data_IF_517131542813
#
_entry.id   IF_517131542813
#
_cell.length_a   1.000
_cell.length_b   1.000
_cell.length_c   1.000
_cell.angle_alpha   90.00
_cell.angle_beta   90.00
_cell.angle_gamma   90.00
#
_symmetry.space_group_name_H-M   'P 1'
#
loop_
_entity.id
_entity.type
_entity.pdbx_description
1 polymer ?
#
# COMPACT_ATOMS: atom_id res chain seq x y z
N UNK A 1 6.39 -21.50 -22.49
CA UNK A 1 5.70 -20.56 -21.26
C UNK A 1 4.75 -20.97 -20.62
N UNK A 2 4.93 -19.94 -19.25
CA UNK A 2 4.53 -20.38 -18.16
C UNK A 2 3.02 -19.27 -18.30
N UNK A 3 1.86 -19.74 -18.47
CA UNK A 3 0.63 -18.70 -18.38
C UNK A 3 0.90 -17.54 -17.30
N UNK A 4 0.21 -16.63 -17.66
CA UNK A 4 0.00 -15.27 -16.35
C UNK A 4 -0.71 -16.16 -15.29
N UNK A 5 -1.65 -17.31 -16.04
CA UNK A 5 -2.81 -17.41 -14.36
C UNK A 5 -1.55 -17.98 -13.67
N UNK A 6 -0.73 -18.95 -14.58
CA UNK A 6 0.23 -20.06 -13.51
C UNK A 6 0.85 -19.28 -12.70
N UNK A 7 1.32 -18.12 -12.72
CA UNK A 7 2.51 -16.97 -11.83
C UNK A 7 2.02 -16.91 -10.79
N UNK A 8 0.44 -16.15 -11.15
CA UNK A 8 -0.60 -15.69 -10.35
C UNK A 8 -0.74 -17.17 -9.24
N UNK A 9 -0.92 -17.70 -9.55
CA UNK A 9 -1.38 -18.98 -9.10
C UNK A 9 -0.20 -19.23 -7.86
N UNK A 10 0.92 -19.42 -8.36
CA UNK A 10 2.63 -19.73 -8.00
C UNK A 10 2.45 -18.88 -6.64
N UNK A 11 1.56 -17.50 -6.65
CA UNK A 11 1.96 -17.17 -5.09
C UNK A 11 1.42 -16.94 -4.03
N UNK A 12 0.45 -18.20 -4.39
CA UNK A 12 -0.48 -18.84 -3.37
C UNK A 12 -0.21 -20.56 -3.05
N UNK A 13 0.89 -20.70 -3.81
CA UNK A 13 1.52 -21.99 -3.46
C UNK A 13 2.23 -22.46 -2.20
N UNK A 14 1.99 -23.24 -1.65
CA UNK A 14 2.47 -23.95 -0.03
C UNK A 14 3.95 -23.67 -0.35
N UNK A 15 4.41 -23.77 -1.24
CA UNK A 15 6.11 -23.65 -1.54
C UNK A 15 6.89 -22.60 -0.48
N UNK A 16 7.61 -22.76 0.51
CA UNK A 16 8.48 -21.76 0.58
C UNK A 16 9.16 -20.64 -0.29
N UNK A 17 8.87 -19.05 0.24
CA UNK A 17 10.42 -18.62 -0.73
C UNK A 17 11.18 -18.51 -0.80
N UNK A 18 11.86 -19.35 -1.88
CA UNK A 18 13.53 -18.95 -1.93
C UNK A 18 14.08 -17.91 -1.45
N UNK A 19 15.54 -18.31 -1.06
CA UNK A 19 16.37 -17.34 -0.55
C UNK A 19 16.09 -15.91 -0.71
N UNK A 20 16.42 -14.88 0.15
CA UNK A 20 16.03 -13.06 0.10
C UNK A 20 16.78 -12.75 -1.30
N UNK A 21 16.82 -12.03 -2.06
CA UNK A 21 17.43 -11.04 -2.86
C UNK A 21 17.67 -9.85 -2.29
N UNK A 22 18.98 -9.38 -2.34
CA UNK A 22 19.15 -8.00 -2.82
C UNK A 22 18.14 -6.75 -2.58
N UNK A 23 18.23 -6.41 -2.24
CA UNK A 23 16.62 -5.25 -1.77
C UNK A 23 16.45 -4.16 -2.90
N UNK A 24 16.01 -4.07 -3.92
CA UNK A 24 16.06 -2.68 -4.92
C UNK A 24 15.70 -1.57 -3.83
N UNK A 25 15.92 -0.43 -4.65
CA UNK A 25 15.73 0.63 -3.89
C UNK A 25 14.33 1.01 -3.02
N UNK A 26 14.28 2.12 -1.99
CA UNK A 26 13.06 2.19 -1.41
C UNK A 26 12.65 3.57 -2.03
N UNK A 27 12.74 4.13 -3.24
CA UNK A 27 12.65 4.73 -3.79
C UNK A 27 13.12 5.38 -5.30
N UNK A 28 12.06 5.43 -6.10
CA UNK A 28 13.13 6.48 -7.58
C UNK A 28 13.61 7.61 -7.02
N UNK A 29 14.67 7.85 -7.59
CA UNK A 29 15.18 9.12 -7.64
C UNK A 29 14.92 9.69 -8.53
N UNK A 30 13.65 10.46 -8.97
CA UNK A 30 13.05 10.78 -10.47
C UNK A 30 14.00 12.07 -10.59
N UNK A 31 14.63 12.50 -11.83
CA UNK A 31 15.25 14.03 -11.95
C UNK A 31 13.78 14.83 -11.96
N UNK A 32 14.07 15.89 -11.65
CA UNK A 32 13.18 17.30 -11.95
C UNK A 32 13.31 18.27 -11.09
N UNK A 33 12.80 19.37 -10.88
CA UNK A 33 12.56 20.21 -10.01
C UNK A 33 12.26 20.10 -8.30
N UNK A 34 12.64 20.49 -7.54
CA UNK A 34 12.09 20.50 -6.18
C UNK A 34 11.48 21.39 -5.76
N UNK A 35 9.93 20.65 -5.36
CA UNK A 35 9.24 22.04 -4.95
C UNK A 35 8.58 21.52 -3.75
N UNK A 36 8.47 22.95 -2.99
CA UNK A 36 7.78 22.41 -1.78
C UNK A 36 6.19 22.32 -1.58
N UNK A 37 6.18 21.54 -0.32
CA UNK A 37 4.25 21.50 -0.48
C UNK A 37 3.62 22.68 -0.57
N UNK A 38 4.24 23.49 1.04
CA UNK A 38 4.02 24.99 1.15
C UNK A 38 3.35 25.86 -0.42
N UNK A 39 4.18 26.24 -1.33
CA UNK A 39 4.18 26.44 -2.37
C UNK A 39 3.18 26.42 -3.29
N UNK A 40 3.05 25.02 -3.19
CA UNK A 40 1.22 24.60 -3.71
C UNK A 40 0.01 25.32 -3.36
N UNK A 41 -1.13 24.88 -4.00
CA UNK A 41 -2.20 25.85 -3.82
C UNK A 41 -3.53 24.78 -4.07
N UNK A 42 -4.57 25.05 -3.34
CA UNK A 42 -4.99 24.19 -3.68
C UNK A 42 -6.23 23.42 -4.83
N UNK A 43 -6.73 22.39 -5.32
CA UNK A 43 -6.22 21.28 -4.93
C UNK A 43 -5.15 20.43 -4.31
N UNK A 44 -4.07 21.27 -5.15
CA UNK A 44 -3.02 20.21 -5.26
C UNK A 44 -2.22 20.38 -3.85
N UNK A 45 -2.35 21.33 -3.04
CA UNK A 45 -1.64 21.55 -1.56
C UNK A 45 -2.37 20.36 -0.48
N UNK A 46 -3.71 20.48 -0.57
CA UNK A 46 -4.23 19.51 0.08
C UNK A 46 -4.00 18.15 -0.30
N UNK A 47 -4.28 17.24 -1.42
CA UNK A 47 -3.06 16.43 -2.11
C UNK A 47 -2.11 16.12 -1.48
N UNK A 48 -0.51 17.13 -1.90
CA UNK A 48 0.51 17.14 -1.26
C UNK A 48 0.65 17.24 0.16
N UNK A 49 0.06 17.59 1.00
CA UNK A 49 0.04 17.20 2.43
C UNK A 49 -0.47 15.98 3.15
N UNK A 50 -1.63 15.32 2.05
CA UNK A 50 -2.10 14.30 2.88
C UNK A 50 -0.99 12.94 2.31
N UNK A 51 -0.19 13.30 1.09
CA UNK A 51 0.75 12.11 1.20
C UNK A 51 1.49 12.62 2.12
N UNK A 52 1.71 13.66 2.22
CA UNK A 52 3.15 14.11 3.04
C UNK A 52 2.65 13.14 4.62
N UNK A 53 1.48 13.49 5.02
CA UNK A 53 1.28 12.95 6.36
C UNK A 53 1.43 11.55 6.28
N UNK A 54 0.85 10.90 5.53
CA UNK A 54 0.56 9.42 5.28
C UNK A 54 1.94 8.76 5.33
N UNK A 55 3.03 9.61 3.83
CA UNK A 55 3.94 8.54 3.74
C UNK A 55 5.40 9.01 4.41
N UNK A 56 5.35 10.42 5.08
CA UNK A 56 6.96 10.36 5.90
C UNK A 56 6.79 9.95 6.87
N UNK A 57 9.03 10.30 6.95
CA UNK A 57 8.84 8.88 8.28
C UNK A 57 8.76 9.67 9.68
N UNK A 58 8.41 8.61 10.60
CA UNK A 58 8.05 8.26 11.70
C UNK A 58 9.11 7.59 12.30
N UNK A 59 10.39 7.84 12.87
CA UNK A 59 11.25 7.18 13.54
C UNK A 59 11.01 5.82 12.61
N UNK A 60 11.91 5.12 13.68
CA UNK A 60 12.45 3.29 12.74
C UNK A 60 11.45 2.23 13.48
N UNK A 61 11.29 1.25 12.63
CA UNK A 61 11.24 -0.08 12.90
C UNK A 61 11.74 -0.61 13.59
N UNK A 62 11.24 -1.12 15.33
CA UNK A 62 12.19 -1.79 16.67
C UNK A 62 12.50 -3.26 15.73
N UNK A 63 13.74 -3.51 16.31
CA UNK A 63 14.19 -4.77 16.33
C UNK A 63 13.99 -5.90 17.45
N UNK A 64 13.32 -6.77 17.79
CA UNK A 64 13.29 -7.77 18.84
C UNK A 64 13.47 -7.23 20.41
N UNK A 65 14.88 -6.35 20.10
CA UNK A 65 15.94 -6.05 21.50
C UNK A 65 15.27 -4.41 21.45
N UNK A 66 14.05 -3.87 21.02
CA UNK A 66 13.91 -2.75 20.91
C UNK A 66 14.89 -1.98 20.32
N UNK A 67 15.69 -2.35 19.82
CA UNK A 67 16.49 -0.91 19.25
C UNK A 67 15.98 -0.32 17.44
N UNK A 68 16.40 0.85 17.36
CA UNK A 68 15.93 1.06 16.24
C UNK A 68 16.49 0.77 15.17
N UNK A 69 16.02 0.27 13.47
CA UNK A 69 16.51 -0.52 12.97
C UNK A 69 16.95 0.57 11.48
N UNK A 70 17.19 0.44 10.30
CA UNK A 70 17.05 1.78 9.19
C UNK A 70 15.88 1.44 8.38
N UNK A 71 14.93 0.90 9.10
CA UNK A 71 13.65 0.80 7.83
C UNK A 71 12.84 2.10 8.50
N UNK A 72 12.53 2.83 8.24
CA UNK A 72 11.85 4.21 8.55
C UNK A 72 10.11 3.78 8.31
N UNK A 73 9.20 4.28 9.76
CA UNK A 73 7.98 3.61 9.85
C UNK A 73 7.43 4.46 9.28
N UNK A 74 6.14 4.44 8.57
CA UNK A 74 5.06 5.65 7.92
C UNK A 74 3.83 5.50 8.26
N UNK A 75 3.01 6.03 8.10
CA UNK A 75 1.08 5.60 8.75
C UNK A 75 0.66 4.62 8.30
N UNK A 76 0.87 4.74 7.35
CA UNK A 76 0.43 3.19 6.25
C UNK A 76 1.19 2.49 6.56
N UNK A 77 0.61 0.55 7.23
CA UNK A 77 1.51 -0.24 6.67
C UNK A 77 1.95 -0.77 5.39
N UNK A 78 2.94 -2.05 5.72
CA UNK A 78 3.73 -2.50 4.85
C UNK A 78 4.41 -4.06 4.71
N UNK A 79 3.82 -5.01 4.14
CA UNK A 79 4.13 -5.88 4.36
C UNK A 79 5.71 -6.13 4.76
N UNK A 80 6.33 -6.67 5.55
CA UNK A 80 7.62 -6.80 5.82
C UNK A 80 8.76 -5.09 5.84
N UNK A 81 7.72 -4.20 5.99
CA UNK A 81 8.21 -3.09 5.65
C UNK A 81 9.26 -2.35 4.64
N UNK A 82 8.88 -3.31 3.16
CA UNK A 82 9.24 -3.14 2.21
C UNK A 82 9.11 -1.83 1.52
N UNK A 83 7.89 -1.09 2.00
CA UNK A 83 7.50 -0.03 1.71
C UNK A 83 6.97 0.71 0.37
N UNK A 84 6.65 -0.36 -0.73
CA UNK A 84 6.87 -0.22 -2.33
C UNK A 84 6.15 0.73 -2.84
N UNK A 85 5.20 1.52 -2.23
CA UNK A 85 4.33 2.34 -3.01
C UNK A 85 4.74 3.79 -2.86
N UNK A 86 4.74 4.67 -4.18
CA UNK A 86 5.29 5.77 -4.60
C UNK A 86 4.15 6.47 -4.83
N UNK A 87 4.15 7.93 -4.10
CA UNK A 87 2.80 8.78 -4.29
C UNK A 87 3.33 9.39 -5.71
N UNK A 88 2.59 9.52 -6.78
CA UNK A 88 2.82 10.35 -7.73
C UNK A 88 1.35 11.41 -7.44
N UNK A 89 1.30 12.70 -8.15
CA UNK A 89 0.22 14.19 -8.07
C UNK A 89 0.58 14.13 -9.59
N UNK A 90 -0.83 14.10 -10.03
CA UNK A 90 -1.10 14.66 -11.80
C UNK A 90 -1.89 16.10 -11.64
N UNK A 91 -1.48 16.70 -11.45
CA UNK A 91 -2.28 18.78 -11.76
C UNK A 91 -2.43 19.40 -13.14
N UNK A 92 -3.53 19.03 -13.61
CA UNK A 92 -4.00 19.72 -14.92
C UNK A 92 -3.96 21.55 -15.08
N UNK A 93 -3.70 21.32 -16.01
CA UNK A 93 -3.86 22.24 -16.63
C UNK A 93 -5.09 23.49 -15.96
N UNK A 94 -4.63 25.12 -15.81
CA UNK A 94 -5.51 25.16 -15.18
C UNK A 94 -5.69 25.42 -13.50
N UNK A 95 -4.70 24.35 -12.69
CA UNK A 95 -5.20 24.27 -11.50
C UNK A 95 -3.28 24.19 -10.84
N UNK A 96 -3.00 24.63 -9.84
CA UNK A 96 -1.74 24.88 -9.36
C UNK A 96 -0.67 26.09 -9.68
N UNK A 97 -0.91 27.07 -9.90
CA UNK A 97 -0.13 27.99 -9.48
C UNK A 97 0.58 28.33 -8.69
N UNK A 98 1.78 28.60 -8.62
CA UNK A 98 2.88 29.15 -9.08
C UNK A 98 3.37 27.69 -9.99
N UNK A 99 3.24 26.37 -9.38
CA UNK A 99 4.56 25.63 -10.28
C UNK A 99 4.15 24.75 -11.17
N UNK A 100 2.32 25.45 -11.73
CA UNK A 100 1.79 24.98 -12.85
C UNK A 100 1.15 23.20 -12.89
N UNK A 101 0.85 23.50 -14.26
CA UNK A 101 0.47 21.83 -14.44
C UNK A 101 1.84 21.16 -14.73
N UNK A 102 1.60 19.34 -14.03
CA UNK A 102 2.95 18.75 -13.97
C UNK A 102 2.36 17.33 -13.21
N UNK A 103 3.51 16.53 -13.52
CA UNK A 103 3.51 15.23 -12.54
C UNK A 103 4.79 15.16 -11.93
N UNK A 104 3.81 15.20 -10.78
CA UNK A 104 5.06 15.10 -9.14
C UNK A 104 4.69 13.67 -8.83
N UNK A 105 6.11 13.99 -8.13
CA UNK A 105 6.52 12.62 -7.52
C UNK A 105 6.69 12.87 -6.05
N UNK A 106 6.15 12.11 -4.82
CA UNK A 106 6.75 13.06 -2.89
C UNK A 106 8.09 11.97 -2.93
N UNK A 107 9.11 12.43 -2.61
CA UNK A 107 10.01 12.33 -2.51
C UNK A 107 10.54 11.82 -0.96
N UNK A 108 10.26 10.79 -0.40
CA UNK A 108 10.36 10.82 1.51
C UNK A 108 11.61 10.78 1.78
N UNK A 109 13.00 11.01 1.00
CA UNK A 109 13.79 11.69 1.46
C UNK A 109 13.85 13.03 2.04
N UNK A 110 13.70 14.15 0.81
CA UNK A 110 13.77 14.96 1.25
C UNK A 110 12.51 16.04 1.55
N UNK A 111 11.44 15.33 1.87
CA UNK A 111 9.92 15.36 2.23
C UNK A 111 8.97 16.41 1.31
N UNK A 112 10.19 16.30 0.00
CA UNK A 112 9.15 17.33 -1.29
C UNK A 112 8.58 16.62 -2.29
N UNK A 113 8.06 17.17 -3.09
CA UNK A 113 7.65 16.70 -4.10
C UNK A 113 9.20 16.92 -5.46
N UNK A 114 8.91 16.39 -6.18
CA UNK A 114 9.86 16.38 -7.28
C UNK A 114 8.99 16.31 -8.67
N UNK A 115 8.73 17.53 -9.60
CA UNK A 115 8.54 17.78 -10.79
C UNK A 115 9.01 17.02 -12.00
N UNK A 116 8.31 16.10 -12.06
CA UNK A 116 9.39 15.42 -12.66
C UNK A 116 8.91 15.73 -14.68
N UNK A 117 10.27 15.61 -14.96
CA UNK A 117 10.89 16.45 -16.63
C UNK A 117 9.44 15.63 -17.76
N UNK A 118 8.71 16.33 -18.37
CA UNK A 118 7.52 15.80 -19.13
C UNK A 118 8.81 15.84 -20.96
N UNK A 119 8.94 14.83 -21.41
CA UNK A 119 9.87 14.70 -22.73
C UNK A 119 8.84 14.44 -23.61
N UNK A 120 7.66 14.26 -23.63
CA UNK A 120 6.69 14.72 -25.03
C UNK A 120 5.88 15.81 -24.93
N UNK A 121 6.02 16.79 -24.50
CA UNK A 121 4.90 17.87 -24.68
C UNK A 121 3.99 17.67 -23.22
N UNK A 122 2.82 18.73 -23.22
CA UNK A 122 1.77 18.54 -22.49
C UNK A 122 0.72 18.33 -22.79
N UNK A 123 0.70 16.19 -22.79
CA UNK A 123 -0.46 15.40 -23.11
C UNK A 123 -1.11 15.33 -21.86
N UNK A 124 -2.10 15.95 -21.61
CA UNK A 124 -3.15 16.00 -20.63
C UNK A 124 -4.12 14.98 -20.93
N UNK A 125 -4.64 13.89 -19.68
CA UNK A 125 -6.03 13.40 -19.97
C UNK A 125 -6.92 14.51 -19.63
N UNK A 126 -8.22 14.04 -20.00
CA UNK A 126 -9.65 15.29 -20.74
C UNK A 126 -9.98 15.83 -19.23
N UNK A 127 -9.39 14.91 -17.99
CA UNK A 127 -10.04 15.64 -16.42
C UNK A 127 -9.21 16.42 -16.32
N UNK A 128 -10.12 17.71 -15.63
CA UNK A 128 -9.76 18.88 -14.68
C UNK A 128 -9.40 18.51 -13.46
N UNK A 129 -9.21 17.53 -12.89
CA UNK A 129 -9.44 16.76 -11.30
C UNK A 129 -7.89 16.99 -11.23
N UNK A 130 -7.27 17.25 -9.62
CA UNK A 130 -6.17 16.88 -9.16
C UNK A 130 -6.05 15.14 -9.15
N UNK A 131 -5.27 14.50 -9.78
CA UNK A 131 -5.18 13.01 -9.37
C UNK A 131 -4.17 12.45 -8.62
N UNK A 132 -4.35 11.78 -7.66
CA UNK A 132 -3.03 11.12 -7.09
C UNK A 132 -3.38 9.33 -7.95
N UNK A 133 -2.01 9.10 -7.91
CA UNK A 133 -1.55 8.06 -8.92
C UNK A 133 -0.51 7.19 -7.26
N UNK A 134 -1.02 5.99 -7.40
CA UNK A 134 -0.66 4.89 -6.51
C UNK A 134 0.63 4.16 -7.08
N UNK A 135 1.28 3.80 -7.37
CA UNK A 135 2.64 3.32 -8.07
C UNK A 135 2.82 1.77 -7.04
N UNK A 136 3.98 1.26 -7.51
CA UNK A 136 4.73 0.29 -6.53
C UNK A 136 6.02 -0.01 -7.15
N UNK A 137 6.80 0.18 -6.76
CA UNK A 137 8.05 -0.78 -6.86
C UNK A 137 8.58 -1.95 -6.42
N UNK A 138 7.86 -2.77 -7.28
CA UNK A 138 8.37 -4.53 -7.20
C UNK A 138 9.68 -5.38 -5.75
N UNK A 139 10.89 -4.78 -5.95
CA UNK A 139 11.94 -5.13 -6.49
C UNK A 139 12.14 -5.70 -4.35
N UNK A 140 12.04 -4.49 -3.35
CA UNK A 140 11.86 -4.79 -2.11
C UNK A 140 10.88 -6.13 -1.96
N UNK A 141 9.43 -5.54 -2.01
CA UNK A 141 8.76 -7.02 -1.56
C UNK A 141 9.31 -8.20 -2.28
N UNK A 142 9.63 -8.32 -3.93
CA UNK A 142 9.69 -9.43 -4.33
C UNK A 142 11.07 -9.84 -3.49
N UNK A 143 12.25 -9.41 -3.84
CA UNK A 143 13.73 -9.85 -2.77
C UNK A 143 13.27 -10.33 -1.67
N UNK A 144 12.60 -10.01 -0.69
CA UNK A 144 12.02 -10.15 0.57
C UNK A 144 10.75 -11.96 0.36
N UNK A 145 9.66 -11.65 -0.75
CA UNK A 145 8.63 -12.32 -0.63
C UNK A 145 8.84 -13.49 -1.71
N UNK A 146 9.73 -13.01 -2.87
CA UNK A 146 9.59 -13.98 -4.09
C UNK A 146 8.44 -14.45 -4.59
N UNK A 147 8.05 -15.59 -5.22
CA UNK A 147 6.75 -15.51 -5.58
C UNK A 147 5.74 -14.81 -5.14
N UNK A 148 5.31 -14.87 -3.61
CA UNK A 148 4.47 -14.46 -3.12
C UNK A 148 4.48 -12.69 -3.26
N UNK A 149 5.29 -12.09 -3.67
CA UNK A 149 5.11 -11.12 -3.30
C UNK A 149 3.97 -9.94 -4.05
N UNK A 150 3.51 -10.85 -5.22
CA UNK A 150 2.26 -9.99 -6.00
C UNK A 150 1.01 -9.49 -5.15
N UNK A 151 0.42 -10.25 -4.37
CA UNK A 151 -0.80 -9.72 -3.85
C UNK A 151 -0.23 -8.94 -2.62
N UNK A 152 1.02 -8.89 -2.33
CA UNK A 152 1.39 -7.92 -1.24
C UNK A 152 1.59 -6.72 -1.84
N UNK A 153 1.84 -6.82 -2.79
CA UNK A 153 2.01 -5.26 -3.90
C UNK A 153 0.27 -4.53 -3.64
N UNK A 154 -0.33 -5.57 -4.00
CA UNK A 154 -2.29 -4.71 -3.82
C UNK A 154 -2.48 -4.36 -3.02
N UNK A 155 -1.79 -5.13 -1.73
CA UNK A 155 -2.35 -5.21 -0.20
C UNK A 155 -1.62 -3.63 0.47
N UNK A 156 -0.47 -3.60 0.05
CA UNK A 156 0.37 -2.33 0.66
C UNK A 156 -0.49 -1.01 -0.47
N UNK A 157 -0.86 -1.25 -1.66
CA UNK A 157 -1.22 -0.29 -2.36
C UNK A 157 -2.91 -0.08 -1.71
N UNK A 158 -3.61 -0.89 -1.39
CA UNK A 158 -5.00 -0.56 -1.00
C UNK A 158 -5.05 -0.11 0.29
N UNK A 159 -4.03 -0.63 1.42
CA UNK A 159 -3.71 0.40 2.53
C UNK A 159 -3.51 1.63 2.15
N UNK A 160 -2.88 1.99 1.39
CA UNK A 160 -2.32 3.48 1.10
C UNK A 160 -3.55 4.21 0.53
N UNK A 161 -3.99 3.46 -0.22
CA UNK A 161 -5.30 4.02 -1.10
C UNK A 161 -6.70 4.47 -0.12
N UNK A 162 -6.70 3.51 1.13
CA UNK A 162 -7.88 3.59 1.76
C UNK A 162 -7.29 4.57 3.01
N UNK A 163 -6.39 4.95 3.19
CA UNK A 163 -5.76 5.20 4.17
C UNK A 163 -5.97 7.13 3.70
N UNK A 164 -6.13 7.35 2.50
CA UNK A 164 -6.45 8.36 1.17
C UNK A 164 -7.62 8.74 1.64
N UNK A 165 -8.28 7.99 1.55
CA UNK A 165 -9.76 7.96 1.43
C UNK A 165 -10.61 8.51 2.81
N UNK A 166 -10.32 7.64 3.76
CA UNK A 166 -10.25 7.98 4.94
C UNK A 166 -9.97 9.64 5.58
N UNK A 167 -8.60 9.81 5.27
CA UNK A 167 -8.29 11.30 5.51
C UNK A 167 -8.87 12.53 4.52
N UNK A 168 -9.06 11.98 3.02
CA UNK A 168 -9.98 12.97 2.21
C UNK A 168 -11.05 12.53 1.74
N UNK A 169 -12.50 12.49 2.65
CA UNK A 169 -13.46 11.42 2.61
C UNK A 169 -14.42 11.76 1.08
N UNK A 170 -13.92 13.05 0.80
CA UNK A 170 -14.44 13.64 -0.70
C UNK A 170 -13.86 12.84 -2.00
N UNK A 171 -12.53 12.52 -1.66
CA UNK A 171 -11.90 11.93 -2.89
C UNK A 171 -12.81 10.70 -3.17
N UNK A 172 -12.56 10.51 -5.06
CA UNK A 172 -13.59 9.23 -4.76
C UNK A 172 -12.29 8.52 -6.21
N UNK A 173 -12.78 7.47 -6.31
CA UNK A 173 -12.46 6.32 -7.09
C UNK A 173 -12.64 6.96 -8.64
N UNK A 174 -12.67 6.82 -9.58
CA UNK A 174 -12.98 6.76 -10.94
C UNK A 174 -13.03 5.56 -11.39
N UNK A 175 -13.99 5.21 -11.87
CA UNK A 175 -14.14 3.56 -12.68
C UNK A 175 -13.26 3.35 -13.03
N UNK A 176 -12.74 3.37 -13.72
CA UNK A 176 -11.30 2.82 -14.02
C UNK A 176 -9.99 3.11 -13.30
N UNK A 177 -10.16 2.98 -12.03
CA UNK A 177 -9.69 3.48 -10.88
C UNK A 177 -8.31 2.62 -10.52
N UNK A 178 -8.50 1.13 -10.48
CA UNK A 178 -7.72 0.21 -10.62
C UNK A 178 -7.10 -0.36 -12.15
N UNK A 179 -7.57 0.04 -13.19
CA UNK A 179 -6.94 -0.04 -14.32
C UNK A 179 -5.27 0.50 -14.48
N UNK A 180 -4.47 -0.63 -14.55
CA UNK A 180 -3.11 -0.41 -14.49
C UNK A 180 -2.85 0.58 -15.98
N UNK A 181 -3.49 0.18 -16.90
CA UNK A 181 -3.25 0.92 -18.09
C UNK A 181 -3.72 2.46 -17.88
N UNK A 182 -4.56 2.47 -17.66
CA UNK A 182 -5.22 3.98 -17.36
C UNK A 182 -4.30 4.58 -16.46
N UNK A 183 -4.04 3.91 -15.19
CA UNK A 183 -2.93 4.86 -14.35
C UNK A 183 -1.82 5.22 -14.98
N UNK A 184 -1.22 4.01 -15.50
CA UNK A 184 0.03 4.00 -16.13
C UNK A 184 0.18 5.58 -17.20
N UNK A 185 -0.94 5.35 -18.00
CA UNK A 185 -1.28 6.87 -18.99
C UNK A 185 -1.22 7.66 -18.07
N UNK A 186 -2.13 7.86 -17.24
CA UNK A 186 -1.85 9.62 -16.64
C UNK A 186 -0.20 10.15 -15.75
N UNK A 187 0.40 8.68 -15.64
CA UNK A 187 1.65 8.92 -15.37
C UNK A 187 2.67 8.74 -16.49
N UNK A 188 2.29 9.13 -17.70
CA UNK A 188 2.77 8.88 -18.84
C UNK A 188 4.40 7.41 -18.51
N UNK A 189 4.24 6.68 -17.57
CA UNK A 189 5.19 5.76 -17.15
C UNK A 189 4.99 5.19 -18.37
N UNK A 190 6.57 4.53 -18.61
CA UNK A 190 6.83 3.49 -19.89
C UNK A 190 5.96 1.90 -18.95
N UNK A 191 6.53 0.94 -20.13
CA UNK A 191 5.92 -0.65 -19.56
C UNK A 191 6.78 -0.92 -18.57
N UNK A 192 6.85 -1.72 -17.55
CA UNK A 192 7.41 -1.96 -16.59
C UNK A 192 8.66 -2.97 -16.92
N UNK A 193 8.36 -3.69 -18.75
CA UNK A 193 8.98 -4.95 -19.39
C UNK A 193 10.52 -4.11 -20.19
N UNK A 194 9.85 -2.43 -19.87
CA UNK A 194 10.84 -1.95 -20.60
C UNK A 194 12.06 -1.41 -20.10
N UNK A 195 12.65 -2.40 -19.50
CA UNK A 195 14.06 -2.19 -19.17
C UNK A 195 14.94 -1.24 -18.99
N UNK A 196 15.69 -1.28 -20.28
CA UNK A 196 16.45 -0.26 -20.55
C UNK A 196 15.98 1.06 -20.67
N UNK A 197 14.94 1.42 -20.64
CA UNK A 197 14.03 3.14 -20.67
C UNK A 197 14.14 3.28 -19.03
N UNK A 198 14.12 2.81 -18.02
CA UNK A 198 14.10 3.06 -16.78
C UNK A 198 15.76 2.84 -15.94
N UNK A 199 16.79 2.16 -16.83
CA UNK A 199 17.96 1.64 -16.12
C UNK A 199 18.89 2.91 -16.74
N UNK A 200 18.56 3.36 -17.82
CA UNK A 200 19.41 4.20 -18.64
C UNK A 200 19.13 5.63 -17.91
N UNK A 201 18.39 5.79 -17.03
CA UNK A 201 17.99 6.95 -16.73
C UNK A 201 18.06 6.62 -14.90
N UNK A 202 18.86 5.76 -14.30
CA UNK A 202 18.97 5.76 -13.37
C UNK A 202 17.87 5.04 -12.35
N UNK A 203 16.87 4.40 -12.54
CA UNK A 203 15.21 4.59 -12.20
C UNK A 203 14.97 2.89 -12.49
N UNK A 204 13.96 2.25 -11.55
CA UNK A 204 13.69 0.89 -11.49
C UNK A 204 12.03 0.52 -11.69
N UNK A 205 11.74 -0.09 -12.74
CA UNK A 205 10.55 -0.34 -12.68
C UNK A 205 9.08 0.05 -11.86
N UNK A 206 8.10 1.18 -12.08
CA UNK A 206 7.55 0.91 -11.49
C UNK A 206 5.46 0.56 -12.12
N UNK A 207 5.10 -0.23 -11.04
CA UNK A 207 3.81 -0.72 -11.83
C UNK A 207 2.29 0.33 -11.05
N UNK A 208 1.74 0.99 -11.77
CA UNK A 208 0.57 1.76 -11.68
C UNK A 208 -0.44 1.23 -11.46
N UNK A 209 -0.99 1.22 -10.16
CA UNK A 209 -2.04 0.19 -9.77
C UNK A 209 -3.33 0.66 -9.27
N UNK A 210 -3.10 1.76 -8.64
CA UNK A 210 -4.52 2.96 -8.42
C UNK A 210 -4.59 4.49 -8.64
N UNK A 211 -5.89 4.92 -8.98
CA UNK A 211 -5.98 6.59 -9.25
C UNK A 211 -7.08 7.12 -8.42
N UNK A 212 -6.85 8.22 -7.74
CA UNK A 212 -7.86 8.29 -7.08
C UNK A 212 -7.87 10.29 -7.38
N UNK A 213 -9.40 10.67 -7.73
CA UNK A 213 -9.52 12.23 -8.13
C UNK A 213 -10.17 13.10 -6.27
N UNK A 214 -9.62 14.08 -6.45
CA UNK A 214 -10.09 15.02 -5.35
C UNK A 214 -10.86 15.63 -6.00
N UNK A 215 -11.95 16.10 -5.48
CA UNK A 215 -13.06 17.65 -5.20
C UNK A 215 -11.80 18.97 -5.48
N UNK A 216 -12.74 19.67 -6.13
CA UNK A 216 -12.32 20.79 -6.40
C UNK A 216 -11.34 21.74 -5.19
N UNK A 217 -12.59 21.08 -3.82
CA UNK A 217 -12.01 21.69 -2.55
C UNK A 217 -12.08 20.81 -1.69
N UNK A 218 -10.93 20.12 -1.57
CA UNK A 218 -10.53 18.79 -0.84
C UNK A 218 -10.08 19.50 0.92
N UNK A 219 -10.71 18.28 1.72
CA UNK A 219 -10.14 19.18 3.05
C UNK A 219 -10.14 17.77 3.63
N UNK A 220 -8.84 18.15 4.25
CA UNK A 220 -7.84 17.12 5.39
C UNK A 220 -8.69 16.88 6.59
N UNK A 221 -8.93 15.51 6.89
CA UNK A 221 -9.96 15.44 8.56
C UNK A 221 -8.66 15.11 9.29
N UNK A 222 -8.35 16.09 10.10
CA UNK A 222 -7.23 16.13 10.75
C UNK A 222 -7.38 15.00 12.22
N UNK A 223 -8.60 14.50 12.67
CA UNK A 223 -8.57 13.74 13.84
C UNK A 223 -8.27 12.31 13.17
N UNK A 224 -8.68 12.01 11.31
CA UNK A 224 -8.15 11.21 11.03
C UNK A 224 -7.27 10.71 10.82
N UNK A 225 -6.19 12.04 10.34
CA UNK A 225 -4.73 11.73 10.03
C UNK A 225 -4.03 11.80 11.50
N UNK A 226 -4.41 12.48 12.30
CA UNK A 226 -3.71 12.10 13.94
C UNK A 226 -4.07 10.53 14.34
N UNK A 227 -5.55 10.08 14.01
CA UNK A 227 -5.48 8.47 14.17
C UNK A 227 -4.75 7.52 13.80
N UNK A 228 -4.81 7.49 12.02
CA UNK A 228 -3.90 7.04 11.15
C UNK A 228 -2.77 6.76 11.43
N UNK A 229 -2.38 8.11 12.07
CA UNK A 229 -0.51 8.67 12.10
C UNK A 229 -0.23 8.03 13.86
N UNK A 230 -1.18 7.85 14.78
CA UNK A 230 -1.07 7.18 16.22
C UNK A 230 -0.89 5.72 15.50
N UNK A 231 -1.68 5.13 15.05
CA UNK A 231 -1.49 3.66 14.92
C UNK A 231 -0.67 2.92 14.86
N UNK A 232 -0.44 1.84 15.96
CA UNK A 232 0.70 0.79 15.96
C UNK A 232 -0.21 -0.26 15.99
N UNK A 233 0.62 -1.44 14.79
CA UNK A 233 0.03 -2.88 15.40
C UNK A 233 0.90 -3.03 16.65
N UNK A 234 -0.06 -4.42 17.53
CA UNK A 234 0.93 -4.52 18.46
C UNK A 234 1.95 -5.51 18.12
N UNK A 235 2.56 -5.34 19.11
CA UNK A 235 3.69 -6.27 19.76
C UNK A 235 3.50 -8.02 19.49
N UNK A 236 3.96 -8.93 18.68
CA UNK A 236 3.42 -10.56 18.78
C UNK A 236 3.60 -10.74 20.17
N UNK A 237 4.26 -10.20 21.23
CA UNK A 237 4.12 -11.01 22.33
C UNK A 237 3.17 -10.57 23.41
N UNK A 238 2.22 -9.67 22.55
CA UNK A 238 0.72 -9.20 23.35
C UNK A 238 0.01 -10.64 22.90
N UNK A 239 0.14 -11.00 21.71
CA UNK A 239 -1.08 -11.95 21.34
C UNK A 239 -0.61 -13.15 22.30
N UNK A 240 0.82 -13.77 22.36
CA UNK A 240 1.12 -14.68 23.46
C UNK A 240 0.71 -14.55 24.69
N UNK A 241 0.94 -13.47 25.57
CA UNK A 241 0.51 -13.25 26.83
C UNK A 241 -1.35 -13.15 26.52
N UNK A 242 -1.81 -13.08 25.96
CA UNK A 242 -3.39 -13.07 25.77
C UNK A 242 -3.53 -14.16 25.63
N UNK A 243 -3.91 -15.01 26.78
CA UNK A 243 -4.76 -16.68 26.56
C UNK A 243 -6.35 -16.03 26.44
N UNK A 244 -6.72 -15.81 25.20
CA UNK A 244 -7.74 -15.71 25.07
C UNK A 244 -8.70 -17.30 24.84
N UNK A 245 -10.38 -16.64 25.27
CA UNK A 245 -10.63 -18.33 25.73
C UNK A 245 -10.65 -19.33 24.76
N UNK A 246 -10.81 -20.66 25.35
CA UNK A 246 -10.30 -22.03 24.08
C UNK A 246 -12.16 -22.02 23.42
N UNK A 247 -12.24 -20.82 22.23
CA UNK A 247 -13.33 -21.17 21.27
C UNK A 247 -13.32 -20.32 20.70
N UNK A 248 -12.92 -20.09 19.35
CA UNK A 248 -13.47 -20.27 17.66
C UNK A 248 -12.36 -20.81 16.35
N UNK A 249 -13.14 -21.51 15.85
CA UNK A 249 -12.42 -22.06 14.60
C UNK A 249 -12.29 -21.29 13.77
N UNK A 250 -12.34 -20.32 13.62
CA UNK A 250 -11.82 -19.12 12.67
C UNK A 250 -10.54 -18.49 12.93
N UNK A 251 -9.91 -18.61 14.57
CA UNK A 251 -8.36 -18.56 14.92
C UNK A 251 -8.10 -19.46 14.93
N UNK A 252 -8.13 -20.42 15.47
CA UNK A 252 -6.98 -21.89 14.83
C UNK A 252 -6.96 -22.20 13.72
N UNK A 253 -8.07 -22.06 12.37
CA UNK A 253 -8.31 -22.02 10.98
C UNK A 253 -7.05 -20.97 10.69
N UNK A 254 -6.84 -19.71 11.17
CA UNK A 254 -5.92 -18.62 10.32
C UNK A 254 -4.88 -19.08 10.79
N UNK A 255 -4.32 -19.27 12.25
CA UNK A 255 -3.49 -19.79 12.42
C UNK A 255 -2.65 -20.75 11.74
N UNK A 256 -3.39 -21.92 11.54
CA UNK A 256 -2.91 -23.14 10.95
C UNK A 256 -2.27 -22.66 9.03
N UNK A 257 -3.61 -21.99 8.34
CA UNK A 257 -2.98 -21.75 7.53
C UNK A 257 -2.20 -21.04 7.02
N UNK A 258 -1.88 -20.19 8.31
CA UNK A 258 -1.01 -18.70 8.19
C UNK A 258 0.60 -19.39 8.83
N UNK A 259 0.54 -20.67 9.37
CA UNK A 259 1.86 -20.77 10.00
C UNK A 259 2.25 -20.47 11.52
N UNK A 260 1.37 -19.15 11.66
CA UNK A 260 1.48 -18.38 13.04
C UNK A 260 1.20 -18.38 14.27
N UNK A 261 1.34 -18.69 14.86
CA UNK A 261 0.85 -19.55 16.11
C UNK A 261 0.17 -18.36 17.29
N UNK A 262 0.86 -17.21 17.12
CA UNK A 262 0.67 -15.84 18.10
C UNK A 262 -1.03 -15.34 17.50
N UNK A 263 -1.34 -15.98 16.08
CA UNK A 263 -2.82 -15.06 16.19
C UNK A 263 -3.72 -16.38 16.86
N UNK A 264 -3.59 -17.67 17.46
CA UNK A 264 -4.24 -17.80 18.88
C UNK A 264 -4.99 -17.61 19.67
N UNK A 265 -3.80 -16.21 20.07
CA UNK A 265 -4.15 -15.18 21.41
C UNK A 265 -4.57 -13.47 20.94
N UNK A 266 -5.63 -13.53 19.66
CA UNK A 266 -6.52 -12.85 19.47
C UNK A 266 -8.02 -12.70 20.12
N UNK A 267 -8.70 -11.89 20.04
CA UNK A 267 -9.65 -11.66 20.79
C UNK A 267 -10.90 -12.22 19.57
N UNK A 268 -10.25 -11.76 18.56
CA UNK A 268 -11.31 -11.92 17.34
C UNK A 268 -10.20 -11.66 15.99
N UNK A 269 -10.88 -12.54 14.66
CA UNK A 269 -9.96 -12.75 13.59
C UNK A 269 -10.94 -12.44 12.72
N UNK A 270 -10.60 -11.85 11.52
CA UNK A 270 -11.56 -11.06 10.34
C UNK A 270 -10.83 -11.46 9.33
N UNK A 271 -11.12 -12.78 8.56
CA UNK A 271 -10.28 -13.30 7.43
C UNK A 271 -11.22 -13.28 6.07
N UNK A 272 -10.28 -13.19 4.31
CA UNK A 272 -10.90 -12.80 3.70
C UNK A 272 -10.55 -13.86 2.57
N UNK A 273 -10.83 -14.80 1.81
CA UNK A 273 -10.95 -15.61 1.19
C UNK A 273 -9.99 -15.47 -0.15
N UNK A 274 -9.44 -16.29 -0.48
CA UNK A 274 -8.40 -15.97 -2.07
C UNK A 274 -9.53 -16.08 -3.47
N UNK A 275 -9.82 -15.04 -3.84
CA UNK A 275 -10.31 -15.36 -5.21
C UNK A 275 -10.29 -16.27 -5.96
N UNK A 276 -11.52 -17.60 -6.55
CA UNK A 276 -11.50 -18.73 -6.95
C UNK A 276 -10.37 -18.72 -7.82
N UNK A 277 -10.59 -18.12 -8.82
CA UNK A 277 -9.46 -17.63 -9.95
C UNK A 277 -8.79 -16.77 -9.97
N UNK A 278 -7.71 -16.33 -10.59
CA UNK A 278 -7.00 -14.88 -10.90
C UNK A 278 -6.65 -14.48 -12.35
N UNK A 279 -8.20 -14.34 -12.56
CA UNK A 279 -8.01 -13.72 -14.15
C UNK A 279 -8.46 -12.28 -13.81
N UNK A 280 -9.07 -11.42 -14.11
CA UNK A 280 -9.71 -9.98 -13.83
C UNK A 280 -10.61 -9.89 -13.03
N UNK A 281 -11.26 -10.79 -12.58
CA UNK A 281 -13.00 -10.47 -12.12
C UNK A 281 -12.01 -11.39 -10.28
N UNK A 282 -10.90 -11.96 -10.61
CA UNK A 282 -9.61 -12.26 -9.44
C UNK A 282 -9.16 -11.37 -8.97
N UNK A 283 -8.37 -10.47 -10.02
CA UNK A 283 -7.96 -8.89 -9.75
C UNK A 283 -8.93 -8.38 -9.04
N UNK A 284 -9.75 -7.96 -9.57
CA UNK A 284 -10.55 -7.30 -8.81
C UNK A 284 -11.24 -7.33 -7.44
N UNK A 285 -11.33 -8.89 -7.17
CA UNK A 285 -11.70 -9.49 -5.99
C UNK A 285 -10.49 -9.00 -5.11
N UNK A 286 -9.45 -9.35 -5.58
CA UNK A 286 -8.28 -9.03 -4.60
C UNK A 286 -7.93 -7.54 -4.28
N UNK A 287 -8.70 -6.72 -4.66
CA UNK A 287 -8.38 -5.82 -4.48
C UNK A 287 -9.55 -5.27 -3.68
N UNK A 288 -10.60 -5.76 -3.74
CA UNK A 288 -11.80 -5.26 -2.64
C UNK A 288 -11.45 -5.80 -1.31
N UNK A 289 -11.27 -7.42 -0.85
CA UNK A 289 -10.28 -8.06 -0.25
C UNK A 289 -9.61 -7.39 0.71
N UNK A 290 -8.38 -6.59 0.29
CA UNK A 290 -7.84 -5.71 0.94
C UNK A 290 -8.06 -4.79 1.14
N UNK A 291 -9.14 -3.70 0.22
CA UNK A 291 -9.22 -2.69 0.69
C UNK A 291 -10.23 -2.77 1.77
N UNK A 292 -10.87 -3.54 1.92
CA UNK A 292 -11.69 -4.13 3.00
C UNK A 292 -11.00 -3.96 4.24
N UNK A 293 -9.85 -4.89 4.29
CA UNK A 293 -9.16 -5.74 5.68
C UNK A 293 -8.71 -3.71 6.01
N UNK A 294 -7.74 -3.14 5.33
CA UNK A 294 -7.57 -1.92 5.09
C UNK A 294 -8.58 -0.61 6.31
N UNK A 295 -9.99 -0.95 5.58
CA UNK A 295 -10.94 -0.46 5.92
C UNK A 295 -11.54 -0.51 7.28
N UNK A 296 -11.49 -2.00 7.75
CA UNK A 296 -11.32 -2.81 9.19
C UNK A 296 -10.02 -2.43 9.74
N UNK A 297 -9.20 -2.41 9.19
CA UNK A 297 -8.00 -2.02 10.42
C UNK A 297 -7.90 -0.60 10.78
N UNK A 298 -8.58 0.50 9.50
CA UNK A 298 -8.74 2.08 10.03
C UNK A 298 -9.40 2.09 11.13
N UNK A 299 -10.51 1.74 10.77
CA UNK A 299 -11.41 1.64 11.71
C UNK A 299 -11.41 1.30 13.22
N UNK A 300 -11.15 0.01 12.84
CA UNK A 300 -11.33 -0.52 14.49
C UNK A 300 -10.01 -0.16 15.27
N UNK A 301 -8.91 0.33 14.60
CA UNK A 301 -7.45 1.33 15.38
C UNK A 301 -8.21 2.65 15.69
N UNK A 302 -9.10 3.38 15.15
CA UNK A 302 -9.74 4.35 15.87
C UNK A 302 -10.74 4.54 16.73
N UNK A 303 -11.70 3.36 16.95
CA UNK A 303 -12.10 2.73 18.35
C UNK A 303 -11.16 2.24 19.00
N UNK A 304 -9.80 2.29 18.68
CA UNK A 304 -8.98 1.95 20.17
C UNK A 304 -8.90 0.56 20.02
N UNK A 305 -8.84 -0.17 19.12
CA UNK A 305 -7.91 -1.17 18.87
C UNK A 305 -6.90 -1.87 18.69
N UNK A 306 -6.29 -3.11 19.00
CA UNK A 306 -4.81 -3.25 18.55
C UNK A 306 -5.43 -4.19 17.18
N UNK A 307 -4.82 -3.65 16.42
CA UNK A 307 -5.19 -4.57 14.84
C UNK A 307 -3.91 -4.62 14.54
N UNK A 308 -3.86 -6.23 13.75
CA UNK A 308 -2.66 -6.80 12.97
C UNK A 308 -2.99 -7.44 11.89
N UNK A 309 -2.29 -7.00 10.53
CA UNK A 309 -2.16 -7.60 9.86
C UNK A 309 -1.67 -9.29 10.00
N UNK A 310 -2.32 -10.57 9.07
CA UNK A 310 -1.70 -11.74 9.18
C UNK A 310 -1.37 -12.11 7.89
N UNK A 311 -0.48 -12.73 7.19
CA UNK A 311 0.16 -12.97 6.01
C UNK A 311 0.35 -14.36 5.85
N UNK A 312 0.86 -14.36 4.55
CA UNK A 312 1.77 -16.08 4.34
C UNK A 312 0.97 -17.32 4.61
N UNK A 313 -0.58 -17.15 4.34
CA UNK A 313 -1.17 -18.14 4.10
C UNK A 313 -0.95 -19.04 2.72
N UNK A 314 -1.02 -20.48 2.77
CA UNK A 314 -0.87 -21.32 1.98
C UNK A 314 -1.68 -22.53 2.18
N UNK A 315 -2.09 -23.01 1.67
CA UNK A 315 -3.37 -24.09 1.33
C UNK A 315 -2.76 -25.54 1.53
N UNK A 316 -3.35 -26.14 2.46
CA UNK A 316 -3.39 -27.73 3.02
C UNK A 316 -4.33 -28.20 1.99
N UNK A 317 -3.88 -29.55 1.54
CA UNK A 317 -4.55 -30.07 0.62
C UNK A 317 -6.06 -30.86 0.84
N UNK A 318 -6.41 -30.70 2.38
CA UNK A 318 -7.64 -30.61 2.71
C UNK A 318 -8.60 -29.86 3.50
N UNK A 319 -8.47 -28.59 3.38
CA UNK A 319 -8.86 -27.64 3.99
C UNK A 319 -10.17 -26.56 2.53
N UNK A 320 -10.85 -26.03 3.64
CA UNK A 320 -11.79 -25.16 3.39
C UNK A 320 -10.94 -23.35 2.38
N UNK A 321 -11.18 -23.24 1.81
CA UNK A 321 -10.82 -22.33 0.47
C UNK A 321 -9.78 -21.12 0.99
N UNK A 322 -8.54 -21.30 0.91
CA UNK A 322 -7.78 -20.55 1.19
C UNK A 322 -7.71 -19.45 1.71
N UNK A 323 -7.13 -18.85 3.06
CA UNK A 323 -7.18 -17.16 3.29
C UNK A 323 -6.24 -16.47 2.21
N UNK A 324 -6.56 -15.54 1.93
CA UNK A 324 -5.16 -14.66 0.86
C UNK A 324 -5.26 -13.28 1.77
N UNK A 325 -6.10 -12.67 2.91
CA UNK A 325 -5.96 -11.86 4.10
C UNK A 325 -6.35 -11.90 5.60
N UNK A 326 -6.29 -11.32 6.12
CA UNK A 326 -6.50 -11.64 7.99
C UNK A 326 -6.17 -10.37 8.35
N UNK A 327 -7.10 -10.49 9.37
CA UNK A 327 -6.75 -9.37 10.94
C UNK A 327 -6.72 -10.34 11.79
N UNK A 328 -5.76 -9.93 13.21
CA UNK A 328 -6.03 -10.59 14.18
C UNK A 328 -6.29 -8.86 15.24
N UNK A 329 -7.12 -9.06 15.88
CA UNK A 329 -7.93 -7.91 16.96
C UNK A 329 -7.73 -8.49 18.35
N UNK A 330 -6.84 -7.65 18.97
CA UNK A 330 -7.15 -7.53 20.42
C UNK A 330 -8.05 -6.10 21.07
N UNK A 331 -9.21 -6.30 21.39
CA UNK A 331 -10.11 -5.59 21.88
C UNK A 331 -9.02 -4.75 22.96
N UNK A 332 -9.74 -3.33 23.21
CA UNK A 332 -9.23 -2.45 24.07
C UNK A 332 -7.76 -2.70 24.07
N UNK A 333 -7.07 -2.99 23.32
CA UNK A 333 -5.86 -3.25 23.13
C UNK A 333 -4.85 -2.00 22.19
N UNK A 334 -5.72 -0.67 22.29
CA UNK A 334 -5.07 0.22 21.75
C UNK A 334 -3.73 0.46 22.25
N UNK A 335 -2.49 0.68 21.86
CA UNK A 335 -1.01 1.24 22.09
C UNK A 335 -0.56 0.25 23.47
N UNK A 336 0.82 0.06 23.34
CA UNK A 336 1.59 0.87 24.03
C UNK A 336 2.57 1.09 22.95
#
# INVERSE_FOLDING_TARGET
MTSSTALLETAFSPELPGDPLPPGPRANRWPGELVDIAELRAPAATAATAIHRLWRARGHHPRPDGTPTTVPRRAVPSAGGCYPVQWHLVIPPGRGRPHGPGRYVYDPATEMLVRRPDPRGPIWPASDHVEIVLTVQPGRTFGRYRHRAWPLWVADAAYALEALLFLVPEAHLPTDWSDLAAARRALRLPRAAQAAWWLDRGLVPELALARIRLPHDPHLDEVVSAAICARRSPVLDRFHEHRAQPSADRRTQTARQSGQSWVLGADRVIGWPRPARLDTVGYAQLWQIHREAARQTYSLAAQGHGVRAVSGFSPRPAETRPLVHAIAILENGAAA
#
